data_IF_065722652486
#
_entry.id   IF_065722652486
#
_cell.length_a   1.000
_cell.length_b   1.000
_cell.length_c   1.000
_cell.angle_alpha   90.00
_cell.angle_beta   90.00
_cell.angle_gamma   90.00
#
_symmetry.space_group_name_H-M   'P 1'
#
loop_
_entity.id
_entity.type
_entity.pdbx_description
1 polymer ?
#
# COMPACT_ATOMS: atom_id res chain seq x y z
N UNK A 1 9.56 -11.06 -26.43
CA UNK A 1 8.92 -12.55 -26.75
C UNK A 1 9.74 -13.38 -25.89
N UNK A 2 8.77 -14.60 -25.22
CA UNK A 2 9.16 -15.52 -25.00
C UNK A 2 8.51 -16.78 -25.69
N UNK A 3 9.92 -17.03 -27.00
CA UNK A 3 9.44 -18.28 -27.73
C UNK A 3 10.74 -19.12 -26.75
N UNK A 4 10.01 -20.45 -26.56
CA UNK A 4 10.88 -21.70 -26.57
C UNK A 4 11.97 -22.04 -27.25
N UNK A 5 13.12 -21.49 -26.81
CA UNK A 5 14.42 -21.13 -27.45
C UNK A 5 15.14 -22.19 -25.97
N UNK A 6 15.95 -22.73 -26.19
CA UNK A 6 17.06 -23.65 -25.33
C UNK A 6 17.12 -22.95 -23.59
N UNK A 7 16.54 -23.31 -22.72
CA UNK A 7 16.87 -22.99 -21.20
C UNK A 7 17.87 -22.41 -20.87
N UNK A 8 17.69 -20.36 -21.31
CA UNK A 8 18.32 -19.40 -21.00
C UNK A 8 18.23 -19.25 -19.46
N UNK A 9 18.57 -20.17 -18.51
CA UNK A 9 18.75 -20.49 -17.16
C UNK A 9 19.52 -18.95 -16.71
N UNK A 10 19.20 -17.98 -16.79
CA UNK A 10 19.74 -16.92 -16.15
C UNK A 10 19.14 -15.79 -15.96
N UNK A 11 19.49 -15.37 -14.73
CA UNK A 11 19.08 -14.22 -13.89
C UNK A 11 17.67 -13.96 -13.34
N UNK A 12 17.50 -13.64 -12.11
CA UNK A 12 16.46 -13.14 -10.96
C UNK A 12 15.87 -11.81 -11.81
N UNK A 13 15.02 -11.70 -12.59
CA UNK A 13 14.03 -10.49 -13.01
C UNK A 13 13.87 -9.95 -11.48
N UNK A 14 13.79 -8.78 -11.12
CA UNK A 14 13.45 -7.72 -10.76
C UNK A 14 12.29 -7.35 -11.15
N UNK A 15 11.06 -6.90 -9.91
CA UNK A 15 9.74 -6.47 -9.83
C UNK A 15 10.44 -4.95 -9.95
N UNK A 16 9.50 -3.82 -10.79
CA UNK A 16 9.97 -2.42 -11.00
C UNK A 16 9.72 -1.78 -9.18
N UNK A 17 8.99 -2.47 -8.43
CA UNK A 17 8.72 -1.88 -7.26
C UNK A 17 10.49 -2.17 -6.56
N UNK A 18 11.08 -3.18 -6.40
CA UNK A 18 11.87 -3.86 -6.07
C UNK A 18 13.27 -2.88 -6.41
N UNK A 19 13.37 -2.19 -7.82
CA UNK A 19 14.37 -2.03 -8.62
C UNK A 19 14.52 -0.36 -7.60
N UNK A 20 14.15 0.34 -7.01
CA UNK A 20 14.43 1.86 -6.39
C UNK A 20 15.63 0.97 -4.83
N UNK A 21 14.97 0.07 -4.25
CA UNK A 21 15.59 -0.17 -2.92
C UNK A 21 16.60 -1.20 -3.40
N UNK A 22 16.88 -1.67 -4.59
CA UNK A 22 18.65 -2.47 -5.04
C UNK A 22 19.51 -1.40 -5.30
N UNK A 23 19.04 -0.45 -6.08
CA UNK A 23 20.22 0.86 -6.50
C UNK A 23 20.49 2.04 -5.76
N UNK A 24 19.22 2.08 -4.88
CA UNK A 24 19.64 3.12 -3.67
C UNK A 24 21.20 2.95 -2.48
N UNK A 25 21.15 2.01 -2.62
CA UNK A 25 22.85 1.66 -1.74
C UNK A 25 23.46 1.82 -2.62
N UNK A 26 24.08 2.00 -3.90
CA UNK A 26 24.93 1.71 -4.99
C UNK A 26 25.16 3.77 -5.24
N UNK A 27 26.72 3.85 -4.56
CA UNK A 27 27.35 5.15 -4.97
C UNK A 27 27.99 5.58 -6.39
N UNK A 28 26.87 4.63 -7.37
CA UNK A 28 27.12 4.83 -8.84
C UNK A 28 26.48 5.49 -9.57
N UNK A 29 26.47 6.12 -10.63
CA UNK A 29 25.55 6.16 -11.45
C UNK A 29 25.02 5.31 -12.71
N UNK A 30 23.66 5.47 -12.31
CA UNK A 30 22.64 4.48 -12.89
C UNK A 30 22.36 4.62 -14.33
N UNK A 31 22.02 3.36 -15.06
CA UNK A 31 21.74 3.89 -16.93
C UNK A 31 20.49 3.09 -16.68
N UNK A 32 19.10 3.49 -16.83
CA UNK A 32 17.95 2.82 -17.79
C UNK A 32 17.96 2.15 -18.90
N UNK A 33 18.41 1.29 -19.50
CA UNK A 33 17.97 0.78 -21.27
C UNK A 33 16.96 0.73 -20.95
N UNK A 34 16.47 1.19 -22.23
CA UNK A 34 15.42 0.25 -22.93
C UNK A 34 15.59 -0.21 -24.71
N UNK A 35 14.99 -1.14 -24.72
CA UNK A 35 14.84 -1.84 -25.90
C UNK A 35 14.08 -0.82 -26.80
N UNK A 36 14.37 -0.96 -28.77
CA UNK A 36 13.22 -0.43 -29.54
C UNK A 36 11.84 -1.09 -29.49
N UNK A 37 10.76 -0.75 -29.69
CA UNK A 37 9.58 -1.26 -29.96
C UNK A 37 9.60 -2.06 -30.92
N UNK A 38 8.98 -3.15 -30.34
CA UNK A 38 8.99 -4.40 -31.17
C UNK A 38 9.41 -5.74 -30.81
N UNK A 39 10.82 -5.44 -31.13
CA UNK A 39 12.26 -6.10 -30.86
C UNK A 39 12.39 -6.25 -29.44
N UNK A 40 12.79 -5.42 -29.08
CA UNK A 40 13.25 -5.35 -27.62
C UNK A 40 14.88 -5.45 -27.39
N UNK A 41 15.21 -5.58 -26.26
CA UNK A 41 16.72 -5.80 -25.74
C UNK A 41 17.05 -7.10 -26.63
N UNK A 42 18.58 -7.14 -27.34
CA UNK A 42 18.64 -8.16 -28.02
C UNK A 42 19.29 -9.13 -26.86
N UNK A 43 20.05 -10.48 -26.25
CA UNK A 43 20.56 -10.96 -25.44
C UNK A 43 21.93 -10.40 -25.14
N UNK A 44 22.66 -10.22 -26.37
CA UNK A 44 23.67 -9.53 -25.69
C UNK A 44 23.48 -8.36 -25.24
N UNK A 45 22.87 -7.47 -25.49
CA UNK A 45 22.46 -6.05 -25.12
C UNK A 45 22.38 -6.61 -23.61
N UNK A 46 21.31 -7.09 -23.18
CA UNK A 46 20.39 -7.95 -21.74
C UNK A 46 21.88 -8.53 -20.88
N UNK A 47 23.04 -9.17 -21.38
CA UNK A 47 23.78 -9.54 -20.75
C UNK A 47 25.33 -8.27 -20.35
N UNK A 48 24.70 -7.33 -21.18
CA UNK A 48 25.45 -6.19 -20.57
C UNK A 48 24.95 -5.59 -19.24
N UNK A 49 23.65 -5.76 -18.87
CA UNK A 49 22.93 -5.16 -17.96
C UNK A 49 23.44 -5.72 -16.64
N UNK A 50 23.32 -5.10 -15.32
CA UNK A 50 23.92 -5.51 -14.42
C UNK A 50 22.08 -6.58 -13.43
N UNK A 51 21.55 -5.32 -13.59
CA UNK A 51 19.87 -5.71 -13.17
C UNK A 51 18.97 -5.89 -15.02
N UNK A 52 18.44 -7.00 -14.92
CA UNK A 52 17.26 -7.17 -15.17
C UNK A 52 15.91 -7.13 -14.57
N UNK A 53 14.89 -6.04 -15.22
CA UNK A 53 13.74 -5.60 -14.86
C UNK A 53 12.81 -6.38 -15.38
N UNK A 54 11.52 -6.82 -15.06
CA UNK A 54 10.54 -7.18 -15.58
C UNK A 54 8.96 -6.63 -14.97
N UNK A 55 8.54 -5.86 -15.72
CA UNK A 55 6.87 -5.60 -15.39
C UNK A 55 6.21 -6.76 -16.11
N UNK A 56 5.32 -7.08 -14.72
CA UNK A 56 4.34 -8.21 -14.69
C UNK A 56 3.39 -7.88 -15.72
N UNK A 57 2.90 -8.76 -16.68
CA UNK A 57 2.20 -8.47 -17.94
C UNK A 57 0.88 -9.30 -17.48
N UNK A 58 -0.20 -9.69 -18.24
CA UNK A 58 -0.75 -10.68 -18.53
C UNK A 58 -0.10 -12.13 -19.46
N UNK A 59 -0.21 -13.02 -19.27
CA UNK A 59 0.65 -14.53 -19.72
C UNK A 59 0.73 -14.53 -21.15
N UNK A 60 -0.66 -14.28 -21.62
CA UNK A 60 -1.11 -14.58 -23.19
C UNK A 60 -0.74 -13.30 -23.62
N UNK A 61 -0.49 -12.12 -23.21
CA UNK A 61 0.23 -10.72 -24.20
C UNK A 61 1.31 -10.13 -23.82
N UNK A 62 2.37 -10.93 -23.36
CA UNK A 62 2.98 -10.39 -22.55
C UNK A 62 4.52 -9.46 -22.77
N UNK A 63 3.36 -7.98 -23.68
CA UNK A 63 4.23 -7.13 -24.41
C UNK A 63 3.68 -5.80 -23.80
N UNK A 64 4.69 -5.06 -23.51
CA UNK A 64 3.84 -3.43 -23.43
C UNK A 64 4.33 -2.64 -24.50
N UNK A 65 4.12 -1.48 -24.87
CA UNK A 65 4.30 -0.40 -25.42
C UNK A 65 5.54 0.27 -24.23
N UNK A 66 6.44 0.84 -25.42
CA UNK A 66 7.57 1.27 -24.25
C UNK A 66 7.45 2.44 -23.81
N UNK A 67 6.80 3.88 -23.68
CA UNK A 67 6.21 4.49 -23.07
C UNK A 67 5.75 4.16 -22.22
N UNK A 68 4.72 3.01 -21.88
CA UNK A 68 4.08 2.81 -21.02
C UNK A 68 5.26 1.65 -19.92
N UNK A 69 5.80 1.02 -20.80
CA UNK A 69 7.27 0.63 -19.70
C UNK A 69 7.98 1.85 -18.92
N UNK A 70 8.29 2.52 -19.80
CA UNK A 70 9.14 3.60 -19.01
C UNK A 70 8.55 4.30 -18.24
N UNK A 71 7.04 5.06 -18.02
CA UNK A 71 6.56 5.27 -17.40
C UNK A 71 6.42 4.46 -15.91
N UNK A 72 5.80 3.36 -16.03
CA UNK A 72 6.20 2.55 -14.89
C UNK A 72 7.05 2.19 -14.22
N UNK A 73 8.25 1.47 -14.86
CA UNK A 73 10.00 2.33 -14.29
C UNK A 73 9.75 3.50 -13.64
N UNK A 74 9.13 4.86 -14.09
CA UNK A 74 9.16 5.91 -13.26
C UNK A 74 9.29 6.39 -12.37
N UNK A 75 7.67 5.99 -12.57
CA UNK A 75 6.79 6.10 -11.11
C UNK A 75 7.05 4.88 -10.50
N UNK A 76 7.78 3.72 -10.27
CA UNK A 76 8.41 2.75 -9.05
C UNK A 76 9.47 3.80 -8.77
N UNK A 77 9.90 4.39 -9.30
CA UNK A 77 11.28 5.35 -9.22
C UNK A 77 10.81 6.31 -8.63
N UNK A 78 9.51 7.33 -8.72
CA UNK A 78 9.44 8.66 -7.54
C UNK A 78 8.65 8.13 -6.28
N UNK A 79 7.86 7.47 -6.57
CA UNK A 79 7.19 6.69 -5.58
C UNK A 79 8.11 6.54 -4.59
N UNK A 80 9.74 5.62 -4.70
CA UNK A 80 10.12 5.33 -4.06
C UNK A 80 11.38 6.42 -3.23
N UNK A 81 11.54 7.42 -4.05
CA UNK A 81 11.68 9.08 -3.58
C UNK A 81 11.07 9.67 -3.08
N UNK A 82 9.66 9.49 -3.42
CA UNK A 82 8.79 10.10 -2.59
C UNK A 82 8.03 9.68 -1.74
N UNK A 83 8.19 8.60 -1.32
CA UNK A 83 7.73 7.32 -0.30
C UNK A 83 7.93 8.06 1.78
N UNK A 84 8.39 9.17 1.33
CA UNK A 84 8.97 10.10 2.84
C UNK A 84 7.21 10.63 3.12
N UNK A 85 6.59 11.17 1.51
CA UNK A 85 5.45 12.30 2.09
C UNK A 85 4.06 11.97 2.36
N UNK A 86 3.41 10.19 1.41
CA UNK A 86 2.27 9.89 1.97
C UNK A 86 1.92 8.62 3.27
N UNK A 87 2.55 9.43 4.12
CA UNK A 87 1.51 9.14 5.51
C UNK A 87 0.66 9.89 5.86
N UNK A 88 -0.18 10.27 5.24
CA UNK A 88 -2.04 10.96 5.43
C UNK A 88 -2.57 9.87 5.70
N UNK A 89 -2.94 10.02 6.93
CA UNK A 89 -4.61 9.27 7.24
C UNK A 89 -4.02 7.90 7.95
N UNK A 90 -3.37 7.38 8.35
CA UNK A 90 -3.03 6.51 9.36
C UNK A 90 -3.36 6.67 10.62
N UNK A 91 -4.66 6.44 11.59
CA UNK A 91 -4.70 6.80 12.78
C UNK A 91 -3.93 5.96 13.79
N UNK A 92 -3.15 6.84 14.46
CA UNK A 92 -1.91 6.03 15.33
C UNK A 92 -3.00 4.74 16.40
N UNK A 93 -1.54 3.88 16.99
CA UNK A 93 -2.02 2.98 17.55
C UNK A 93 -2.80 3.08 18.73
N UNK A 94 -2.71 4.52 19.57
CA UNK A 94 -2.81 4.51 20.30
C UNK A 94 -4.26 5.08 20.44
N UNK A 95 -4.42 6.21 19.41
CA UNK A 95 -5.85 6.88 18.84
C UNK A 95 -6.80 5.72 19.09
N UNK A 96 -5.96 4.78 18.14
CA UNK A 96 -7.38 4.02 17.42
C UNK A 96 -7.77 2.76 18.63
N UNK A 97 -6.73 2.38 19.68
CA UNK A 97 -6.82 1.39 20.90
C UNK A 97 -8.19 2.24 21.57
N UNK A 98 -7.69 3.59 21.88
CA UNK A 98 -8.84 4.43 23.15
C UNK A 98 -10.00 4.49 22.59
N UNK A 99 -10.16 4.67 20.89
CA UNK A 99 -11.46 4.68 20.54
C UNK A 99 -12.36 3.36 20.28
N UNK A 100 -11.91 2.33 20.70
CA UNK A 100 -12.47 0.68 20.36
C UNK A 100 -13.09 0.99 21.79
N UNK A 101 -12.00 1.26 23.21
CA UNK A 101 -12.42 1.03 24.30
C UNK A 101 -13.40 1.98 24.73
N UNK A 102 -13.39 3.35 24.01
CA UNK A 102 -14.61 4.24 24.37
C UNK A 102 -16.11 3.69 23.78
N UNK A 103 -15.87 2.99 22.57
CA UNK A 103 -17.27 2.52 21.64
C UNK A 103 -17.66 1.34 22.57
N UNK A 104 -16.90 0.29 23.22
CA UNK A 104 -17.26 -0.70 23.98
C UNK A 104 -18.08 0.00 24.86
N UNK A 105 -17.18 0.95 25.60
CA UNK A 105 -17.93 1.32 27.12
C UNK A 105 -19.28 2.10 26.79
N UNK A 106 -19.41 2.56 25.74
CA UNK A 106 -20.66 2.96 25.53
C UNK A 106 -21.98 2.26 25.12
N UNK A 107 -21.24 1.26 24.44
CA UNK A 107 -22.24 -0.09 23.91
C UNK A 107 -22.76 -0.64 25.29
N UNK A 108 -21.94 -0.39 26.24
CA UNK A 108 -22.16 -1.42 27.83
C UNK A 108 -23.25 -0.39 28.40
N UNK A 109 -22.79 0.79 28.71
CA UNK A 109 -23.37 2.11 29.47
C UNK A 109 -25.07 2.11 28.85
N UNK A 110 -24.67 2.46 27.50
CA UNK A 110 -26.46 2.54 26.94
C UNK A 110 -27.40 1.75 27.59
N UNK A 111 -28.91 2.56 27.43
CA UNK A 111 -29.88 2.14 27.98
C UNK A 111 -30.47 0.90 26.27
N UNK A 112 -29.46 -0.24 25.89
CA UNK A 112 -30.00 -1.15 24.82
C UNK A 112 -30.00 -2.46 25.46
N UNK A 113 -30.92 -3.13 24.70
CA UNK A 113 -31.35 -4.51 24.56
C UNK A 113 -29.81 -5.28 25.03
N UNK A 114 -29.54 -5.98 25.94
CA UNK A 114 -27.89 -6.62 26.41
C UNK A 114 -27.95 -7.57 24.31
N UNK A 115 -28.69 -8.20 23.77
CA UNK A 115 -28.69 -8.91 22.79
C UNK A 115 -28.22 -8.22 21.32
N UNK A 116 -28.08 -6.43 21.58
CA UNK A 116 -28.11 -5.59 21.00
C UNK A 116 -26.60 -4.79 20.94
N UNK A 117 -26.13 -4.64 21.84
CA UNK A 117 -25.24 -4.25 22.97
C UNK A 117 -23.85 -4.48 21.22
N UNK A 118 -23.86 -5.99 21.48
CA UNK A 118 -22.46 -6.74 20.58
C UNK A 118 -22.97 -5.71 19.73
N UNK A 119 -24.01 -5.77 18.28
CA UNK A 119 -24.25 -5.84 17.36
C UNK A 119 -23.83 -3.82 17.20
N UNK A 120 -24.21 -3.59 18.08
CA UNK A 120 -23.87 -1.92 17.88
C UNK A 120 -22.50 -1.71 18.14
N UNK A 121 -21.86 -2.27 19.11
CA UNK A 121 -19.97 -2.16 19.19
C UNK A 121 -19.23 -2.53 17.90
N UNK A 122 -19.75 -3.86 17.44
CA UNK A 122 -19.36 -3.92 16.13
C UNK A 122 -19.50 -2.97 14.97
N UNK A 123 -20.71 -2.61 14.65
CA UNK A 123 -20.97 -1.56 13.50
C UNK A 123 -20.51 -0.55 14.09
N UNK A 124 -20.22 0.43 15.24
CA UNK A 124 -20.18 1.56 15.49
C UNK A 124 -18.37 1.21 15.33
N UNK A 125 -17.68 0.50 15.76
CA UNK A 125 -15.95 0.56 15.12
C UNK A 125 -15.82 0.09 14.10
N UNK A 126 -16.94 -0.54 13.14
CA UNK A 126 -16.27 -1.04 11.34
C UNK A 126 -16.64 0.23 10.92
N UNK A 127 -17.64 0.93 11.44
CA UNK A 127 -18.40 2.44 10.48
C UNK A 127 -16.66 3.43 10.70
N UNK A 128 -16.52 3.53 12.14
CA UNK A 128 -15.74 4.58 12.31
C UNK A 128 -14.00 4.55 11.50
N UNK A 129 -13.90 3.03 11.88
CA UNK A 129 -12.35 2.76 11.75
C UNK A 129 -12.71 2.53 9.78
N UNK A 130 -13.41 1.91 9.31
CA UNK A 130 -13.80 2.16 7.70
C UNK A 130 -13.82 4.27 7.21
N UNK A 131 -14.33 4.82 7.82
CA UNK A 131 -13.63 6.03 7.79
C UNK A 131 -12.38 6.74 7.33
N UNK A 132 -11.49 5.91 7.99
CA UNK A 132 -9.68 6.21 8.11
C UNK A 132 -9.77 7.77 8.73
N UNK A 133 -10.28 7.53 9.88
CA UNK A 133 -10.19 9.17 10.43
C UNK A 133 -8.49 9.95 11.05
N UNK A 134 -8.30 11.05 10.29
CA UNK A 134 -7.17 11.72 11.14
C UNK A 134 -6.87 11.09 12.70
N UNK A 135 -5.82 11.60 13.18
CA UNK A 135 -5.93 11.60 14.80
C UNK A 135 -6.77 12.65 15.76
N UNK A 136 -6.89 13.56 14.85
CA UNK A 136 -7.50 14.73 15.13
C UNK A 136 -9.05 14.43 15.29
N UNK A 137 -9.39 13.72 14.03
CA UNK A 137 -11.08 13.51 14.03
C UNK A 137 -11.44 12.46 15.03
N UNK A 138 -10.49 11.33 15.28
CA UNK A 138 -10.74 10.58 16.11
C UNK A 138 -11.02 11.13 17.68
N UNK A 139 -9.71 11.49 18.37
CA UNK A 139 -9.85 12.67 19.39
C UNK A 139 -11.20 13.78 19.80
N UNK A 140 -11.58 14.08 18.51
CA UNK A 140 -12.70 14.84 18.58
C UNK A 140 -13.80 13.84 18.62
N UNK A 141 -14.47 12.48 17.79
CA UNK A 141 -14.91 12.13 18.16
C UNK A 141 -14.98 10.88 19.61
N UNK A 142 -13.82 10.86 19.68
CA UNK A 142 -13.77 10.18 21.09
C UNK A 142 -14.08 10.93 22.77
N UNK A 143 -14.05 12.36 22.17
CA UNK A 143 -14.85 13.43 23.00
C UNK A 143 -16.21 13.23 23.26
N UNK A 144 -16.46 12.83 21.92
CA UNK A 144 -18.56 13.17 22.20
C UNK A 144 -18.91 11.57 22.96
N UNK A 145 -17.78 10.34 22.05
CA UNK A 145 -18.57 8.95 23.02
C UNK A 145 -17.96 8.91 24.17
N UNK A 146 -17.29 9.70 24.36
CA UNK A 146 -17.16 9.49 26.36
C UNK A 146 -17.68 10.47 26.53
N UNK A 147 -18.07 11.73 26.05
CA UNK A 147 -19.43 12.57 27.21
C UNK A 147 -20.55 11.47 27.07
N UNK A 148 -21.29 10.97 26.11
CA UNK A 148 -22.32 9.84 25.73
C UNK A 148 -22.23 9.26 26.46
N UNK A 149 -21.18 8.60 26.91
CA UNK A 149 -21.23 7.39 27.89
C UNK A 149 -21.08 7.61 29.44
N UNK A 150 -20.59 8.95 29.58
CA UNK A 150 -20.56 9.23 30.99
C UNK A 150 -22.30 10.01 31.26
N UNK A 151 -22.50 10.28 30.02
CA UNK A 151 -24.04 10.67 30.44
C UNK A 151 -25.12 9.75 30.91
N UNK A 152 -24.75 8.29 30.02
CA UNK A 152 -25.67 6.78 30.50
C UNK A 152 -25.06 6.18 31.99
N UNK A 153 -24.24 7.04 32.35
CA UNK A 153 -23.45 6.10 33.53
C UNK A 153 -24.41 7.26 34.94
N UNK A 154 -24.71 8.14 34.87
CA UNK A 154 -25.20 9.14 35.43
C UNK A 154 -26.82 9.22 35.86
N UNK A 155 -27.61 7.84 35.15
CA UNK A 155 -28.86 7.77 35.24
C UNK A 155 -29.02 6.67 35.82
#
# INVERSE_FOLDING_TARGET
>A
MRESGAKTVFRHFLHPEDLPSRVRDMDSRVALVFGPEGNGLLNEELNMCDLLVSVPTWEGYPILNLSHAVAIILYEWYKAVDSESVTDSLLSPGVRARLKEEISRLAQTMPAPEHRRQGIEETLSRVMLRGLPSDDEAQRILGVISTAANAFEQE
#
